data_IF_657514489649
#
_entry.id   IF_657514489649
#
_cell.length_a   1.000
_cell.length_b   1.000
_cell.length_c   1.000
_cell.angle_alpha   90.00
_cell.angle_beta   90.00
_cell.angle_gamma   90.00
#
_symmetry.space_group_name_H-M   'P 1'
#
loop_
_entity.id
_entity.type
_entity.pdbx_description
1 polymer ?
#
# COMPACT_ATOMS: atom_id res chain seq x y z
N UNK A 1 -4.91 15.00 12.59
CA UNK A 1 -3.83 15.09 12.06
C UNK A 1 -2.52 16.08 12.83
N UNK A 2 -1.62 15.96 12.96
CA UNK A 2 -0.34 16.67 14.00
C UNK A 2 0.16 17.24 12.92
N UNK A 3 -0.13 19.34 12.87
CA UNK A 3 0.58 19.98 12.20
C UNK A 3 1.68 20.55 13.00
N UNK A 4 2.72 20.63 12.76
CA UNK A 4 4.15 20.78 12.85
C UNK A 4 4.38 21.98 12.33
N UNK A 5 5.34 23.32 12.27
CA UNK A 5 5.91 24.38 11.50
C UNK A 5 6.44 23.50 10.54
N UNK A 6 7.03 21.93 9.87
CA UNK A 6 7.32 21.68 9.16
C UNK A 6 5.99 21.82 7.65
N UNK A 7 4.73 21.32 8.30
CA UNK A 7 3.14 21.17 7.86
C UNK A 7 3.17 22.37 6.68
N UNK A 8 3.59 23.38 7.58
CA UNK A 8 3.40 24.76 6.33
C UNK A 8 4.87 24.70 5.66
N UNK A 9 5.79 24.39 5.52
CA UNK A 9 7.07 24.86 4.80
C UNK A 9 7.50 23.98 3.69
N UNK A 10 8.60 24.14 3.08
CA UNK A 10 9.27 23.34 1.85
C UNK A 10 9.40 21.96 2.24
N UNK A 11 9.48 21.43 3.35
CA UNK A 11 10.05 20.16 4.09
C UNK A 11 8.82 19.57 4.93
N UNK A 12 7.76 19.70 4.21
CA UNK A 12 6.43 19.19 4.26
C UNK A 12 6.28 17.83 4.14
N UNK A 13 7.18 16.99 3.06
CA UNK A 13 7.17 16.16 2.28
C UNK A 13 8.60 15.52 3.37
N UNK A 14 9.25 15.83 4.45
CA UNK A 14 9.71 15.09 5.06
C UNK A 14 9.07 14.35 6.43
N UNK A 15 8.19 14.86 6.49
CA UNK A 15 7.21 14.29 7.55
C UNK A 15 6.54 13.27 7.07
N UNK A 16 7.09 12.02 7.61
CA UNK A 16 7.25 10.34 7.39
C UNK A 16 5.54 10.49 6.67
N UNK A 17 4.39 10.59 7.78
CA UNK A 17 2.97 10.84 7.35
C UNK A 17 2.66 11.55 6.09
N UNK A 18 3.51 12.05 5.54
CA UNK A 18 3.25 12.72 4.18
C UNK A 18 3.47 11.89 2.84
N UNK A 19 4.97 10.72 3.37
CA UNK A 19 4.66 9.68 2.25
C UNK A 19 4.25 8.74 1.92
N UNK A 20 4.54 8.59 0.78
CA UNK A 20 3.83 7.45 0.23
C UNK A 20 3.77 6.35 0.69
N UNK A 21 5.24 6.10 0.97
CA UNK A 21 5.78 4.76 1.45
C UNK A 21 5.35 4.38 2.94
N UNK A 22 4.33 4.97 3.62
CA UNK A 22 3.69 4.87 4.72
C UNK A 22 2.28 5.20 4.86
N UNK A 23 1.94 4.64 3.32
CA UNK A 23 0.78 4.43 2.78
C UNK A 23 0.25 2.91 2.18
N UNK A 24 -0.72 2.73 2.20
CA UNK A 24 -1.25 1.89 1.22
C UNK A 24 -1.43 0.93 -0.08
N UNK A 25 -0.11 1.68 -0.64
CA UNK A 25 0.18 1.69 -2.33
C UNK A 25 1.48 1.13 -2.37
N UNK A 26 1.57 1.09 -3.72
CA UNK A 26 2.95 0.47 -4.41
C UNK A 26 4.31 1.43 -3.70
N UNK A 27 5.30 0.65 -4.00
CA UNK A 27 6.41 0.90 -4.31
C UNK A 27 6.65 0.52 -5.76
N UNK A 28 6.94 1.55 -7.01
CA UNK A 28 6.86 0.90 -8.53
C UNK A 28 7.88 1.26 -8.69
N UNK A 29 8.68 -0.19 -9.11
CA UNK A 29 10.23 -0.06 -10.11
C UNK A 29 11.10 0.83 -9.13
N UNK A 30 11.33 0.60 -7.82
CA UNK A 30 11.59 1.39 -6.84
C UNK A 30 11.87 2.38 -6.48
N UNK A 31 10.39 3.46 -6.80
CA UNK A 31 9.89 4.98 -6.83
C UNK A 31 8.64 4.89 -6.10
N UNK A 32 8.64 5.65 -5.02
CA UNK A 32 7.78 6.25 -4.22
C UNK A 32 6.55 7.53 -5.07
N UNK A 33 5.44 7.14 -4.68
CA UNK A 33 4.60 8.60 -5.09
C UNK A 33 5.33 9.94 -5.07
N UNK A 34 5.56 10.87 -6.35
CA UNK A 34 5.47 12.18 -5.86
C UNK A 34 4.45 13.07 -5.58
N UNK A 35 4.69 14.16 -4.57
CA UNK A 35 3.86 15.12 -4.12
C UNK A 35 3.91 16.08 -5.44
N UNK A 36 2.96 16.99 -5.40
CA UNK A 36 2.33 18.24 -6.79
C UNK A 36 0.98 17.70 -7.33
N UNK A 37 0.56 18.75 -7.71
CA UNK A 37 -0.92 18.66 -8.17
C UNK A 37 -0.68 17.68 -9.76
N UNK A 38 0.51 17.38 -10.16
CA UNK A 38 0.32 16.72 -11.74
C UNK A 38 0.51 15.65 -11.04
N UNK A 39 0.86 15.14 -10.24
CA UNK A 39 1.08 13.55 -9.53
C UNK A 39 -0.09 13.02 -8.53
N UNK A 40 -0.97 12.27 -9.70
CA UNK A 40 -2.39 12.12 -9.33
C UNK A 40 -3.42 10.90 -10.21
N UNK A 41 -4.04 10.34 -9.47
CA UNK A 41 -4.75 9.19 -10.12
C UNK A 41 -5.67 9.56 -10.90
N UNK A 42 -5.75 8.89 -12.10
CA UNK A 42 -6.40 8.55 -13.42
C UNK A 42 -7.71 7.61 -13.71
N UNK A 43 -8.64 8.16 -14.46
CA UNK A 43 -9.78 6.87 -14.62
C UNK A 43 -10.26 6.16 -13.38
N UNK A 44 -10.30 7.18 -12.80
CA UNK A 44 -11.45 6.67 -11.02
C UNK A 44 -12.68 6.57 -11.41
N UNK A 45 -13.11 5.74 -10.74
CA UNK A 45 -14.44 5.41 -11.38
C UNK A 45 -15.13 4.29 -9.89
N UNK A 46 -16.28 4.62 -9.29
CA UNK A 46 -17.14 3.79 -8.48
C UNK A 46 -17.93 3.52 -9.40
N UNK A 47 -18.40 1.84 -9.40
CA UNK A 47 -19.17 0.83 -10.12
C UNK A 47 -19.96 0.06 -8.93
N UNK A 48 -21.03 0.65 -8.15
CA UNK A 48 -21.67 0.88 -7.15
C UNK A 48 -23.15 -1.01 -7.40
N UNK A 49 -22.84 -1.43 -8.73
CA UNK A 49 -23.67 -2.45 -8.67
C UNK A 49 -22.43 -4.34 -8.72
N UNK A 50 -21.33 -3.83 -8.80
CA UNK A 50 -20.68 -4.67 -8.25
C UNK A 50 -19.54 -4.62 -6.87
N UNK A 51 -19.96 -3.14 -6.29
CA UNK A 51 -19.15 -2.69 -5.26
C UNK A 51 -17.89 -2.40 -5.59
N UNK A 52 -17.66 -1.73 -5.87
CA UNK A 52 -15.93 -1.57 -6.83
C UNK A 52 -15.76 -0.47 -7.32
N UNK A 53 -14.50 0.06 -6.42
CA UNK A 53 -14.04 1.26 -6.79
C UNK A 53 -12.45 0.57 -7.81
N UNK A 54 -12.13 1.48 -8.60
CA UNK A 54 -11.40 1.37 -9.39
C UNK A 54 -10.71 3.10 -9.81
N UNK A 55 -9.13 2.88 -10.56
CA UNK A 55 -8.34 4.05 -10.57
C UNK A 55 -7.05 3.35 -11.13
N UNK A 56 -6.22 4.40 -12.06
CA UNK A 56 -4.45 4.02 -12.58
C UNK A 56 -3.85 5.21 -11.67
N UNK A 57 -3.00 4.99 -10.97
CA UNK A 57 -2.43 5.49 -9.95
C UNK A 57 -0.98 5.77 -10.55
N UNK A 58 -0.82 4.78 -11.73
CA UNK A 58 0.74 5.27 -12.69
C UNK A 58 1.15 6.66 -12.75
N UNK A 59 0.32 7.39 -13.34
CA UNK A 59 0.72 8.83 -13.12
C UNK A 59 0.96 9.63 -11.61
N UNK A 60 0.34 9.27 -10.29
CA UNK A 60 1.39 9.88 -9.09
C UNK A 60 2.81 9.31 -8.68
N UNK A 61 3.35 8.60 -10.20
CA UNK A 61 4.74 8.13 -9.76
C UNK A 61 5.73 9.15 -10.67
N UNK A 62 6.82 9.22 -10.42
CA UNK A 62 7.71 10.01 -11.18
C UNK A 62 8.12 9.65 -12.42
N UNK A 63 8.64 9.76 -13.53
CA UNK A 63 8.98 9.55 -14.58
C UNK A 63 9.74 8.37 -14.42
N UNK A 64 11.04 8.09 -13.97
CA UNK A 64 11.98 7.31 -13.28
C UNK A 64 11.46 6.11 -12.81
N UNK A 65 9.63 5.81 -12.68
CA UNK A 65 9.32 4.75 -11.88
C UNK A 65 8.89 4.24 -13.47
N UNK A 66 9.12 4.47 -14.86
CA UNK A 66 8.67 3.97 -15.95
C UNK A 66 7.27 3.10 -16.23
N UNK A 67 6.59 3.56 -15.07
CA UNK A 67 5.20 3.05 -15.29
C UNK A 67 4.15 3.69 -16.55
N UNK A 68 4.02 2.43 -17.33
CA UNK A 68 2.83 3.25 -18.19
C UNK A 68 1.48 3.31 -17.86
N UNK A 69 1.15 2.26 -17.09
CA UNK A 69 -0.16 2.49 -16.09
C UNK A 69 -0.56 1.48 -15.08
N UNK A 70 -0.78 1.45 -14.13
CA UNK A 70 -0.83 0.72 -12.98
C UNK A 70 -2.54 1.00 -12.58
N UNK A 71 -3.51 0.04 -12.77
CA UNK A 71 -4.66 0.24 -12.69
C UNK A 71 -4.97 -0.99 -11.34
N UNK A 72 -5.37 -0.15 -10.32
CA UNK A 72 -6.04 -1.04 -8.84
C UNK A 72 -7.50 -0.53 -8.95
N UNK A 73 -8.06 -1.87 -8.58
CA UNK A 73 -9.12 -1.97 -8.31
C UNK A 73 -9.56 -2.60 -6.65
N UNK A 74 -10.54 -2.20 -6.12
CA UNK A 74 -10.99 -2.52 -4.80
C UNK A 74 -12.53 -3.16 -4.69
N UNK A 75 -12.72 -4.17 -4.89
CA UNK A 75 -14.11 -4.97 -4.58
C UNK A 75 -14.51 -5.37 -3.52
N UNK A 76 -15.76 -4.41 -2.80
CA UNK A 76 -16.30 -4.81 -1.66
C UNK A 76 -16.75 -6.41 -1.51
N UNK A 77 -16.34 -7.20 -0.64
CA UNK A 77 -16.91 -8.29 -0.50
C UNK A 77 -17.62 -8.82 0.60
N UNK A 78 -18.31 -9.95 1.06
CA UNK A 78 -18.80 -10.32 2.42
C UNK A 78 -18.01 -11.06 2.81
N UNK A 79 -17.46 -10.15 4.32
CA UNK A 79 -16.25 -10.28 5.46
C UNK A 79 -15.01 -9.71 4.96
N UNK A 80 -14.72 -8.89 3.97
CA UNK A 80 -13.91 -8.62 3.24
C UNK A 80 -13.23 -7.62 2.00
N UNK A 81 -12.28 -7.29 1.76
CA UNK A 81 -11.70 -6.55 0.59
C UNK A 81 -10.87 -7.43 -0.54
N UNK A 82 -11.50 -7.22 -1.65
CA UNK A 82 -10.20 -7.51 -3.02
C UNK A 82 -9.83 -6.66 -3.70
N UNK A 83 -8.30 -7.01 -3.51
CA UNK A 83 -7.82 -5.78 -4.26
C UNK A 83 -7.30 -6.74 -4.96
N UNK A 84 -7.17 -5.78 -5.79
CA UNK A 84 -6.10 -6.20 -7.76
C UNK A 84 -5.29 -5.04 -8.06
N UNK A 85 -4.41 -5.33 -8.76
CA UNK A 85 -3.78 -4.54 -9.37
C UNK A 85 -3.11 -5.53 -10.80
N UNK A 86 -3.51 -4.58 -11.72
CA UNK A 86 -2.97 -4.63 -13.16
C UNK A 86 -1.73 -3.76 -13.81
N UNK A 87 -0.81 -4.46 -14.30
CA UNK A 87 0.26 -2.83 -13.99
C UNK A 87 1.04 -2.91 -15.58
N UNK A 88 1.68 -1.55 -16.28
CA UNK A 88 2.90 -2.24 -17.23
C UNK A 88 3.39 -1.18 -16.57
N UNK A 89 5.17 -1.72 -16.97
CA UNK A 89 6.61 -0.98 -17.10
C UNK A 89 7.28 -1.23 -18.17
N UNK A 90 7.84 0.19 -18.58
CA UNK A 90 8.07 0.02 -19.95
C UNK A 90 9.70 -0.79 -19.78
N UNK A 91 10.46 -0.03 -18.60
CA UNK A 91 12.02 -0.49 -18.11
C UNK A 91 12.02 -0.69 -16.60
N UNK A 92 12.03 -1.83 -16.39
CA UNK A 92 11.88 -2.73 -15.31
C UNK A 92 13.26 -2.54 -14.60
N UNK A 93 13.87 -2.48 -13.48
CA UNK A 93 14.75 -2.53 -12.85
C UNK A 93 14.61 -3.00 -11.52
N UNK A 94 13.76 -2.56 -10.89
CA UNK A 94 13.40 -3.45 -9.35
C UNK A 94 11.85 -3.97 -9.55
N UNK A 95 12.01 -4.94 -8.47
CA UNK A 95 11.31 -5.40 -8.21
C UNK A 95 10.21 -4.31 -7.48
N UNK A 96 8.62 -4.43 -7.50
CA UNK A 96 7.67 -3.97 -6.80
C UNK A 96 7.77 -4.12 -5.61
N UNK A 97 6.87 -3.61 -4.49
CA UNK A 97 6.64 -3.59 -3.15
C UNK A 97 5.51 -3.32 -3.13
N UNK A 98 4.68 -3.89 -2.32
CA UNK A 98 3.35 -3.57 -1.89
C UNK A 98 2.58 -3.15 -0.51
N UNK A 99 2.92 -2.25 -0.13
CA UNK A 99 2.69 -1.96 1.47
C UNK A 99 1.33 -1.89 1.62
N UNK A 100 1.26 -2.55 2.94
CA UNK A 100 0.31 -2.68 3.90
C UNK A 100 0.63 -1.64 5.09
N UNK A 101 0.12 -0.25 5.88
CA UNK A 101 -0.05 -0.26 7.33
C UNK A 101 -0.74 -0.57 7.93
N UNK A 102 0.08 -1.35 9.31
CA UNK A 102 -0.95 -1.39 10.02
C UNK A 102 -0.99 -1.17 11.37
N UNK A 103 -1.99 -0.99 12.30
CA UNK A 103 -1.84 -0.49 14.01
C UNK A 103 -1.20 -1.59 14.85
N UNK A 104 -1.02 -2.67 14.58
CA UNK A 104 -0.86 -4.48 15.09
C UNK A 104 0.29 -5.04 14.73
N UNK A 105 1.28 -5.54 15.82
CA UNK A 105 2.22 -6.61 15.26
C UNK A 105 1.51 -7.51 14.70
N UNK A 106 2.29 -7.25 13.22
CA UNK A 106 1.81 -9.02 12.02
C UNK A 106 2.43 -9.82 12.31
N UNK A 107 1.36 -10.92 12.41
CA UNK A 107 1.82 -12.35 11.91
C UNK A 107 1.88 -12.79 10.53
N UNK A 108 3.22 -13.18 10.16
CA UNK A 108 3.57 -13.47 8.41
C UNK A 108 4.20 -15.05 8.79
N UNK A 109 3.21 -15.70 7.55
CA UNK A 109 2.64 -17.24 7.21
C UNK A 109 2.74 -17.00 5.76
N UNK A 110 2.92 -18.28 5.35
CA UNK A 110 3.31 -18.63 4.03
C UNK A 110 2.25 -18.35 3.33
N UNK A 111 1.74 -17.41 2.04
CA UNK A 111 0.88 -16.68 1.58
C UNK A 111 -0.28 -16.15 2.35
N UNK A 112 -0.28 -15.73 3.60
CA UNK A 112 -0.77 -15.04 4.54
C UNK A 112 -0.21 -13.90 5.64
N UNK A 113 -0.63 -13.30 6.03
CA UNK A 113 -0.03 -11.91 6.96
C UNK A 113 -1.42 -11.79 7.92
N UNK A 114 -1.57 -12.45 8.81
CA UNK A 114 -2.65 -11.89 9.88
C UNK A 114 -2.51 -10.88 10.79
N UNK A 115 -3.46 -9.97 10.46
CA UNK A 115 -3.49 -8.84 11.22
C UNK A 115 -4.47 -8.49 12.54
N UNK A 116 -4.37 -7.10 13.24
CA UNK A 116 -4.99 -7.02 14.13
C UNK A 116 -5.68 -8.18 15.01
N UNK A 117 -4.45 -9.07 15.47
CA UNK A 117 -4.42 -9.78 16.64
C UNK A 117 -5.35 -11.34 16.09
N UNK A 118 -5.11 -11.23 14.91
CA UNK A 118 -5.71 -12.43 14.27
C UNK A 118 -6.92 -12.01 13.88
N UNK A 119 -7.54 -11.02 13.85
CA UNK A 119 -9.23 -10.57 13.58
C UNK A 119 -9.32 -10.45 11.88
N UNK A 120 -8.21 -10.00 11.44
CA UNK A 120 -8.50 -10.13 9.85
C UNK A 120 -6.86 -10.75 9.48
N UNK A 121 -7.31 -11.47 8.40
CA UNK A 121 -5.87 -11.65 7.34
C UNK A 121 -5.99 -11.63 6.27
N UNK A 122 -4.59 -10.86 5.97
CA UNK A 122 -4.20 -10.69 4.31
C UNK A 122 -3.77 -11.68 3.56
N UNK A 123 -4.41 -11.95 2.36
CA UNK A 123 -4.18 -13.28 1.75
C UNK A 123 -3.27 -12.57 0.21
N UNK A 124 -1.81 -13.21 -0.17
CA UNK A 124 -1.17 -13.14 -0.86
C UNK A 124 -0.51 -14.54 -1.70
N UNK A 125 -0.58 -14.41 -3.03
CA UNK A 125 0.49 -15.03 -3.92
C UNK A 125 1.62 -15.59 -3.17
N UNK A 126 2.28 -16.58 -2.50
CA UNK A 126 3.55 -16.79 -2.38
C UNK A 126 4.26 -17.46 -3.01
N UNK A 127 3.84 -17.72 -4.36
CA UNK A 127 4.89 -18.00 -5.35
C UNK A 127 5.15 -16.29 -6.10
N UNK A 128 4.44 -15.81 -5.65
CA UNK A 128 4.78 -13.90 -6.30
C UNK A 128 5.66 -13.45 -5.59
N UNK A 129 5.31 -13.35 -4.53
CA UNK A 129 5.68 -12.59 -3.28
C UNK A 129 6.20 -12.98 -2.09
N UNK A 130 7.76 -12.28 -1.38
CA UNK A 130 8.04 -12.79 0.15
C UNK A 130 7.26 -11.26 1.10
N UNK A 131 6.96 -11.78 2.08
CA UNK A 131 6.01 -11.00 3.12
C UNK A 131 6.86 -10.39 4.17
N UNK A 132 7.30 -9.14 4.59
CA UNK A 132 8.29 -8.69 5.92
C UNK A 132 7.82 -7.61 6.45
N UNK A 133 8.09 -7.46 7.62
CA UNK A 133 7.34 -5.56 8.31
C UNK A 133 8.61 -5.09 8.82
N UNK A 134 8.65 -3.91 8.53
CA UNK A 134 9.19 -2.84 9.51
C UNK A 134 8.57 -2.60 10.60
N UNK A 135 8.77 -1.85 11.90
CA UNK A 135 8.46 -1.24 12.93
C UNK A 135 8.65 0.10 12.93
N UNK A 136 7.71 0.88 13.14
CA UNK A 136 7.59 2.29 12.86
C UNK A 136 7.06 3.05 14.09
N UNK A 137 8.23 3.85 14.54
CA UNK A 137 8.12 4.46 16.39
C UNK A 137 7.27 5.34 15.98
N UNK A 138 6.38 5.50 17.10
CA UNK A 138 5.50 6.62 17.10
C UNK A 138 5.98 7.94 17.92
N UNK A 139 6.79 8.27 18.17
CA UNK A 139 7.53 9.25 18.98
C UNK A 139 6.53 10.89 19.26
N UNK A 140 6.08 11.20 18.68
CA UNK A 140 4.86 12.36 18.34
C UNK A 140 3.72 11.75 19.57
N UNK A 141 3.73 12.48 20.68
CA UNK A 141 2.82 11.53 21.86
C UNK A 141 1.47 11.84 21.46
N UNK A 142 1.13 12.72 20.60
CA UNK A 142 -0.25 12.83 19.55
C UNK A 142 -0.89 11.51 19.19
N UNK A 143 0.47 10.96 17.84
CA UNK A 143 -0.30 10.08 17.36
C UNK A 143 0.30 8.67 18.16
N UNK A 144 1.09 8.86 18.89
CA UNK A 144 1.26 7.70 19.77
C UNK A 144 -0.23 7.46 21.05
N UNK A 145 -0.90 8.18 21.52
CA UNK A 145 -2.17 8.62 22.43
C UNK A 145 -3.33 7.76 21.14
N UNK A 146 -3.31 8.09 20.28
CA UNK A 146 -4.14 7.35 19.13
C UNK A 146 -4.35 5.90 18.45
N UNK A 147 -2.56 5.75 18.35
CA UNK A 147 -2.26 4.69 17.49
C UNK A 147 -1.53 3.98 18.07
N UNK A 148 -0.97 3.76 19.00
CA UNK A 148 -0.02 3.15 20.26
C UNK A 148 1.60 3.91 19.92
N UNK A 149 2.05 3.49 20.41
CA UNK A 149 3.74 3.40 20.24
C UNK A 149 4.61 3.39 19.07
N UNK A 150 3.96 2.23 18.65
CA UNK A 150 4.72 1.88 17.16
C UNK A 150 3.06 1.45 16.61
N UNK A 151 3.27 1.37 14.54
CA UNK A 151 2.55 0.81 13.84
C UNK A 151 3.90 -0.29 12.90
N UNK A 152 3.28 -0.65 12.35
CA UNK A 152 3.77 -2.02 11.57
C UNK A 152 3.53 -1.84 10.02
N UNK A 153 4.43 -2.00 9.09
CA UNK A 153 4.52 -1.59 7.91
C UNK A 153 5.03 -3.33 7.13
N UNK A 154 4.16 -3.76 6.84
CA UNK A 154 3.54 -4.61 6.24
C UNK A 154 4.24 -4.71 4.27
N UNK A 155 5.04 -5.50 4.35
CA UNK A 155 5.91 -5.42 2.75
C UNK A 155 5.89 -6.68 1.82
N UNK A 156 4.86 -6.81 1.33
CA UNK A 156 4.90 -7.36 0.07
C UNK A 156 5.63 -7.34 -0.90
N UNK A 157 6.62 -7.81 -1.18
CA UNK A 157 7.97 -7.91 -2.01
C UNK A 157 7.96 -8.89 -3.28
N UNK A 158 8.07 -8.07 -4.03
CA UNK A 158 7.91 -9.19 -5.78
C UNK A 158 8.99 -10.21 -5.48
N UNK A 159 8.94 -10.80 -6.31
CA UNK A 159 10.10 -12.33 -6.22
C UNK A 159 10.59 -11.89 -7.41
N UNK A 160 10.06 -11.63 -8.27
CA UNK A 160 10.70 -11.06 -10.09
C UNK A 160 10.18 -9.90 -10.42
N UNK A 161 11.39 -9.32 -11.10
CA UNK A 161 11.06 -7.86 -11.76
C UNK A 161 10.30 -8.38 -13.14
N UNK A 162 9.45 -7.76 -13.25
CA UNK A 162 8.40 -7.85 -14.55
C UNK A 162 7.66 -6.24 -15.18
N UNK A 163 7.60 -7.04 -16.13
CA UNK A 163 7.37 -5.32 -17.13
C UNK A 163 6.04 -5.21 -17.52
N UNK A 164 5.16 -6.39 -17.11
CA UNK A 164 3.77 -6.23 -17.28
C UNK A 164 3.19 -7.49 -16.54
N UNK A 165 1.99 -7.07 -15.56
CA UNK A 165 1.10 -8.55 -14.66
C UNK A 165 0.16 -8.07 -14.12
N UNK A 166 0.11 -8.94 -13.27
CA UNK A 166 -1.19 -8.69 -12.15
C UNK A 166 -1.08 -9.42 -10.46
N UNK A 167 -1.30 -8.58 -10.05
CA UNK A 167 -1.17 -9.28 -8.60
C UNK A 167 -2.70 -9.12 -8.05
N UNK A 168 -3.06 -9.96 -6.77
CA UNK A 168 -4.38 -10.26 -6.34
C UNK A 168 -4.05 -9.91 -4.49
N UNK A 169 -4.96 -9.67 -3.75
CA UNK A 169 -4.43 -9.80 -2.46
C UNK A 169 -6.22 -9.45 -1.97
N UNK A 170 -6.09 -10.59 -0.67
CA UNK A 170 -7.28 -10.63 -0.38
C UNK A 170 -7.40 -10.13 1.41
N UNK A 171 -8.32 -9.05 1.97
CA UNK A 171 -8.91 -9.16 3.01
C UNK A 171 -9.84 -9.37 3.85
N UNK A 172 -9.93 -10.70 4.81
CA UNK A 172 -10.67 -11.17 5.23
C UNK A 172 -10.91 -11.15 6.47
N UNK A 173 -11.54 -10.58 7.06
CA UNK A 173 -12.74 -10.75 8.85
C UNK A 173 -12.32 -11.82 9.23
N UNK A 174 -11.76 -12.58 9.78
CA UNK A 174 -12.35 -13.83 10.56
C UNK A 174 -12.98 -13.87 11.78
N UNK A 175 -14.06 -14.65 12.17
CA UNK A 175 -15.18 -14.49 12.90
C UNK A 175 -14.19 -14.91 14.54
N UNK A 176 -14.44 -13.68 15.10
CA UNK A 176 -14.27 -14.00 16.44
C UNK A 176 -14.68 -14.91 17.40
N UNK A 177 -13.81 -16.10 18.21
CA UNK A 177 -14.42 -17.00 18.45
C UNK A 177 -14.70 -16.32 20.01
#
# INVERSE_FOLDING_TARGET
GTYTKKTFSDDRYSIWTMQSAYHNVPVINGADQSFGKEYKAENVAFLPAQNRFQLDIGKAYPKSANVEHWNRSYTLVQNGLDIQDEFKITAPKQANIIHFLVAQEPKIGKGEVRLNNGHATLHFDAGQFTASYDVIPQDDPRLSQVWGKELYRVKLTAKSIKSAGKYTFTIRQEAIK
#
